data_IF_322493191210
#
_entry.id   IF_322493191210
#
_cell.length_a   1.000
_cell.length_b   1.000
_cell.length_c   1.000
_cell.angle_alpha   90.00
_cell.angle_beta   90.00
_cell.angle_gamma   90.00
#
_symmetry.space_group_name_H-M   'P 1'
#
loop_
_entity.id
_entity.type
_entity.pdbx_description
1 polymer ?
#
# COMPACT_ATOMS: atom_id res chain seq x y z
N UNK A 1 -5.04 7.03 4.13
CA UNK A 1 -6.03 5.89 3.62
C UNK A 1 -5.81 4.68 4.50
N UNK A 2 -6.85 4.12 4.48
CA UNK A 2 -6.71 2.51 5.19
C UNK A 2 -7.04 1.30 4.25
N UNK A 3 -6.31 0.38 4.09
CA UNK A 3 -6.54 -0.92 3.37
C UNK A 3 -7.11 -1.83 4.23
N UNK A 4 -7.57 -2.64 4.20
CA UNK A 4 -7.98 -4.32 4.87
C UNK A 4 -7.75 -5.13 4.11
N UNK A 5 -7.21 -6.18 4.29
CA UNK A 5 -6.59 -7.47 3.62
C UNK A 5 -7.41 -8.90 4.39
N UNK A 6 -8.08 -9.39 3.22
CA UNK A 6 -8.81 -10.70 3.56
C UNK A 6 -8.41 -11.66 3.29
N UNK A 7 -6.72 -12.30 3.28
CA UNK A 7 -6.11 -13.14 3.38
C UNK A 7 -4.78 -12.91 4.10
N UNK A 8 -5.17 -12.11 5.76
CA UNK A 8 -4.31 -11.95 6.08
C UNK A 8 -4.28 -11.45 7.84
N UNK A 9 -5.41 -12.97 7.98
CA UNK A 9 -5.88 -13.53 8.98
C UNK A 9 -4.67 -13.58 10.53
N UNK A 10 -3.37 -13.67 9.61
CA UNK A 10 -2.15 -13.74 11.03
C UNK A 10 -1.29 -12.46 10.50
N UNK A 11 -2.02 -11.47 10.46
CA UNK A 11 -1.60 -9.92 9.88
C UNK A 11 -0.85 -9.58 8.61
N UNK A 12 -0.47 -8.64 8.63
CA UNK A 12 0.45 -8.47 7.31
C UNK A 12 2.12 -7.72 8.44
N UNK A 13 2.99 -8.19 7.44
CA UNK A 13 4.65 -7.52 7.42
C UNK A 13 5.34 -7.55 6.06
N UNK A 14 6.15 -6.85 6.30
CA UNK A 14 7.12 -6.07 5.68
C UNK A 14 8.75 -6.76 5.30
N UNK A 15 9.33 -7.50 4.61
CA UNK A 15 10.32 -8.11 4.56
C UNK A 15 11.56 -6.83 4.95
N UNK A 16 12.76 -6.57 5.80
CA UNK A 16 13.47 -6.11 5.94
C UNK A 16 13.24 -4.48 5.81
N UNK A 17 12.74 -3.84 5.43
CA UNK A 17 12.33 -2.14 5.13
C UNK A 17 10.89 -2.13 5.44
N UNK A 18 10.81 -0.86 5.67
CA UNK A 18 8.99 -0.43 5.54
C UNK A 18 8.88 -0.72 4.33
N UNK A 19 7.23 -0.77 4.14
CA UNK A 19 6.46 -0.75 3.06
C UNK A 19 7.08 -0.11 2.12
N UNK A 20 7.18 -0.43 0.67
CA UNK A 20 7.97 0.18 -0.49
C UNK A 20 6.86 0.51 -1.54
N UNK A 21 7.36 1.32 -2.26
CA UNK A 21 6.57 0.90 -3.77
C UNK A 21 5.08 1.18 -3.72
N UNK A 22 4.60 2.44 -1.93
CA UNK A 22 3.33 2.87 -2.29
C UNK A 22 3.21 4.20 -3.04
N UNK A 23 2.22 4.42 -3.80
CA UNK A 23 1.72 5.49 -4.57
C UNK A 23 0.46 5.95 -3.87
N UNK A 24 -0.16 7.31 -3.94
CA UNK A 24 -1.32 7.82 -3.46
C UNK A 24 -1.75 9.00 -3.79
N UNK A 25 -3.20 9.26 -4.51
CA UNK A 25 -3.55 10.48 -5.10
C UNK A 25 -4.66 10.62 -4.28
N UNK A 26 -4.86 12.26 -4.71
CA UNK A 26 -6.15 13.23 -4.22
C UNK A 26 -7.38 13.43 -5.22
N UNK A 27 -8.06 13.92 -5.67
CA UNK A 27 -8.78 14.67 -6.29
C UNK A 27 -8.50 14.81 -7.11
N UNK A 28 -6.87 15.21 -7.27
CA UNK A 28 -6.02 15.79 -8.53
C UNK A 28 -5.69 14.42 -9.03
N UNK A 29 -6.28 13.09 -8.90
CA UNK A 29 -5.41 12.23 -9.84
C UNK A 29 -4.36 12.02 -9.74
N UNK A 30 -3.30 12.93 -9.16
CA UNK A 30 -1.67 13.02 -9.37
C UNK A 30 -1.21 11.84 -8.39
N UNK A 31 0.04 10.78 -8.93
CA UNK A 31 0.42 9.86 -8.10
C UNK A 31 1.49 10.49 -6.84
N UNK A 32 1.32 10.89 -5.69
CA UNK A 32 2.61 10.49 -4.70
C UNK A 32 3.14 9.95 -4.39
N UNK A 33 4.32 9.93 -3.65
CA UNK A 33 5.16 8.67 -2.76
C UNK A 33 4.30 8.75 -1.57
N UNK A 34 4.12 7.78 -0.93
CA UNK A 34 3.40 7.27 -0.03
C UNK A 34 4.64 6.48 1.08
N UNK A 35 4.03 7.00 2.49
CA UNK A 35 4.35 6.13 2.90
C UNK A 35 3.47 4.91 4.13
N UNK A 36 3.75 3.44 4.38
CA UNK A 36 2.75 2.82 4.79
C UNK A 36 3.35 2.11 6.32
N UNK A 37 2.15 1.93 7.07
CA UNK A 37 1.81 1.73 8.09
C UNK A 37 1.52 0.33 8.26
N UNK A 38 1.57 -0.88 9.01
CA UNK A 38 0.65 -2.08 9.26
C UNK A 38 0.58 -1.75 10.49
N UNK A 39 -0.91 -2.48 10.51
CA UNK A 39 -1.84 -2.36 11.58
C UNK A 39 -2.97 -4.02 11.50
N UNK A 40 -2.20 -4.99 11.97
CA UNK A 40 -3.01 -6.27 12.11
C UNK A 40 -2.57 -6.75 10.70
N UNK A 41 -3.86 -6.84 10.12
CA UNK A 41 -4.79 -7.11 8.71
C UNK A 41 -4.42 -6.32 7.70
N UNK A 42 -4.42 -4.46 8.11
CA UNK A 42 -4.72 -3.27 7.81
C UNK A 42 -2.96 -2.65 7.45
N UNK A 43 -2.89 -1.95 6.43
CA UNK A 43 -2.64 -1.44 5.90
C UNK A 43 -2.96 0.42 5.63
N UNK A 44 -2.09 1.71 6.88
CA UNK A 44 -2.13 2.81 6.40
C UNK A 44 -1.19 2.99 5.54
N UNK A 45 -2.35 3.80 4.61
CA UNK A 45 -1.05 4.70 4.15
C UNK A 45 -0.91 6.10 4.00
N UNK A 46 -0.43 6.65 4.15
CA UNK A 46 -0.58 8.35 4.06
C UNK A 46 0.81 9.37 3.60
N UNK A 47 0.30 10.49 2.89
CA UNK A 47 1.44 11.00 2.10
C UNK A 47 0.89 12.69 2.77
N UNK A 48 2.32 13.42 2.75
CA UNK A 48 1.62 14.56 3.33
C UNK A 48 1.05 15.54 2.32
N UNK A 49 1.85 15.27 0.73
CA UNK A 49 1.32 15.76 -0.63
C UNK A 49 -0.14 15.10 -0.76
N UNK A 50 -1.36 14.71 -0.18
CA UNK A 50 -2.03 14.03 -0.22
C UNK A 50 -3.40 13.93 1.00
N UNK A 51 -3.34 14.99 1.32
CA UNK A 51 -4.24 15.54 2.85
C UNK A 51 -5.53 14.99 2.57
N UNK A 52 -6.36 14.65 1.35
CA UNK A 52 -7.64 13.79 1.53
C UNK A 52 -7.35 12.96 0.33
N UNK A 53 -7.04 11.27 0.42
CA UNK A 53 -6.47 10.77 -0.31
C UNK A 53 -8.01 9.67 -1.39
N UNK A 54 -7.94 9.74 -2.23
CA UNK A 54 -8.86 8.54 -3.25
C UNK A 54 -8.43 7.69 -3.84
N UNK A 55 -7.46 7.48 -3.69
CA UNK A 55 -6.67 6.16 -4.08
C UNK A 55 -5.16 5.87 -4.08
N UNK A 56 -5.20 4.73 -3.97
CA UNK A 56 -3.85 4.36 -4.05
C UNK A 56 -2.98 2.95 -5.14
N UNK A 57 -1.52 2.90 -4.95
CA UNK A 57 -1.10 2.21 -6.06
C UNK A 57 0.07 1.24 -5.17
N UNK A 58 0.16 0.00 -5.72
CA UNK A 58 1.38 -0.59 -4.87
C UNK A 58 2.19 -1.50 -5.88
N UNK A 59 2.67 -1.36 -5.98
CA UNK A 59 3.82 -1.80 -6.71
C UNK A 59 4.12 -1.84 -8.40
N UNK A 60 3.76 -0.56 -8.49
CA UNK A 60 2.85 0.19 -9.72
C UNK A 60 3.92 0.56 -10.77
N UNK A 61 5.29 -0.10 -10.81
CA UNK A 61 6.54 0.68 -11.32
C UNK A 61 7.16 -0.41 -12.34
N UNK A 62 8.14 -0.58 -13.19
CA UNK A 62 8.54 -1.56 -13.59
C UNK A 62 9.64 -2.48 -13.05
N UNK A 63 10.10 -1.79 -12.16
CA UNK A 63 11.00 -2.64 -10.95
C UNK A 63 10.30 -2.74 -9.14
N UNK A 64 9.17 -2.76 -9.02
CA UNK A 64 9.09 -2.01 -7.70
C UNK A 64 9.62 -3.18 -7.01
N UNK A 65 10.12 -2.16 -5.66
CA UNK A 65 10.28 -2.87 -4.22
C UNK A 65 8.78 -3.53 -3.56
N UNK A 66 8.61 -4.84 -4.15
CA UNK A 66 7.39 -5.75 -3.34
C UNK A 66 7.76 -5.90 -2.47
N UNK A 67 7.36 -5.87 -1.59
CA UNK A 67 8.00 -6.27 0.00
C UNK A 67 6.74 -6.19 1.12
N UNK A 68 5.64 -6.65 0.74
CA UNK A 68 4.62 -6.29 1.35
C UNK A 68 4.09 -7.79 1.35
N UNK A 69 3.74 -8.67 2.78
CA UNK A 69 3.23 -10.00 2.65
C UNK A 69 2.08 -10.52 3.66
N UNK A 70 1.48 -11.57 3.66
CA UNK A 70 1.16 -11.62 4.63
C UNK A 70 1.90 -12.57 5.91
N UNK A 71 1.24 -12.67 7.46
CA UNK A 71 2.02 -13.23 8.39
C UNK A 71 2.34 -14.65 8.46
N UNK A 72 1.56 -15.54 6.81
CA UNK A 72 2.17 -16.64 6.58
C UNK A 72 3.17 -16.69 5.31
N UNK A 73 3.71 -15.37 4.89
CA UNK A 73 4.43 -15.23 4.28
C UNK A 73 4.30 -15.53 2.63
N UNK A 74 2.91 -15.14 2.53
CA UNK A 74 2.56 -15.25 1.17
C UNK A 74 2.33 -13.57 0.56
N UNK A 75 2.89 -12.87 -0.67
CA UNK A 75 3.23 -12.16 -1.03
C UNK A 75 2.13 -11.27 -1.35
N UNK A 76 2.05 -9.90 -1.23
CA UNK A 76 0.59 -9.10 -1.97
C UNK A 76 1.26 -8.99 -3.11
N UNK A 77 0.11 -9.21 -4.60
CA UNK A 77 0.12 -8.81 -5.51
C UNK A 77 0.24 -7.31 -5.78
N UNK A 78 0.40 -6.91 -6.84
CA UNK A 78 0.68 -5.32 -7.47
C UNK A 78 -1.35 -5.17 -7.35
N UNK A 79 -1.66 -4.04 -6.54
CA UNK A 79 -3.00 -3.65 -6.59
C UNK A 79 -2.89 -2.14 -6.69
N UNK A 80 -4.60 -1.44 -7.13
CA UNK A 80 -4.65 -0.42 -7.08
C UNK A 80 -5.90 -0.61 -7.32
N UNK A 81 -6.24 1.24 -6.11
CA UNK A 81 -8.05 1.09 -5.96
C UNK A 81 -8.50 2.08 -7.13
N UNK A 82 -8.24 3.09 -7.70
CA UNK A 82 -8.60 3.91 -9.02
C UNK A 82 -9.03 2.66 -9.75
N UNK A 83 -9.82 3.89 -10.67
CA UNK A 83 -11.04 3.14 -11.82
C UNK A 83 -11.00 3.86 -13.01
N UNK A 84 -9.94 4.85 -13.32
CA UNK A 84 -9.66 5.92 -14.28
C UNK A 84 -8.94 5.87 -14.77
#
# INVERSE_FOLDING_TARGET
MRLRFTHADTGLIAHDRPVQSLLLAGEDRRFYPAEGRLDGATLLVSSRQVPNPVAVRYAWTGAPGANLFNGSGLPAAPFRSDAW
#
